data_IF_385385923204
#
_entry.id   IF_385385923204
#
_cell.length_a   1.000
_cell.length_b   1.000
_cell.length_c   1.000
_cell.angle_alpha   90.00
_cell.angle_beta   90.00
_cell.angle_gamma   90.00
#
_symmetry.space_group_name_H-M   'P 1'
#
loop_
_entity.id
_entity.type
_entity.pdbx_description
1 polymer ?
#
# COMPACT_ATOMS: atom_id res chain seq x y z
N UNK A 1 -84.09 1.32 -3.05
CA UNK A 1 -82.92 2.25 -2.51
C UNK A 1 -81.80 1.84 -2.85
N UNK A 2 -80.58 2.19 -3.14
CA UNK A 2 -79.08 1.80 -3.02
C UNK A 2 -78.29 1.20 -3.78
N UNK A 3 -78.89 0.73 -5.14
CA UNK A 3 -77.93 -0.24 -5.74
C UNK A 3 -76.79 0.55 -6.55
N UNK A 4 -77.18 1.73 -6.95
CA UNK A 4 -75.56 2.82 -7.67
C UNK A 4 -75.08 3.02 -6.64
N UNK A 5 -75.40 3.30 -5.59
CA UNK A 5 -74.27 3.81 -4.17
C UNK A 5 -73.26 2.14 -3.98
N UNK A 6 -73.71 1.20 -3.89
CA UNK A 6 -73.39 -0.05 -3.34
C UNK A 6 -71.85 -0.24 -5.16
N UNK A 7 -72.11 0.07 -5.96
CA UNK A 7 -71.82 -0.35 -7.38
C UNK A 7 -70.21 0.86 -7.25
N UNK A 8 -70.62 1.94 -7.39
CA UNK A 8 -69.96 3.18 -7.12
C UNK A 8 -68.42 2.79 -5.69
N UNK A 9 -69.03 2.08 -4.79
CA UNK A 9 -67.49 1.60 -3.57
C UNK A 9 -67.27 0.83 -4.03
N UNK A 10 -67.56 -0.53 -4.57
CA UNK A 10 -66.73 -1.51 -5.11
C UNK A 10 -66.27 -1.10 -6.25
N UNK A 11 -66.17 -0.67 -6.95
CA UNK A 11 -65.21 0.05 -8.09
C UNK A 11 -64.39 0.83 -7.25
N UNK A 12 -64.11 1.96 -6.60
CA UNK A 12 -63.39 2.55 -5.60
C UNK A 12 -62.27 1.96 -5.22
N UNK A 13 -63.09 0.40 -4.80
CA UNK A 13 -61.77 -0.53 -3.52
C UNK A 13 -61.54 -1.06 -4.47
N UNK A 14 -62.19 -1.76 -6.10
CA UNK A 14 -60.91 -2.25 -6.53
C UNK A 14 -59.77 -1.47 -7.69
N UNK A 15 -60.28 -0.36 -7.69
CA UNK A 15 -58.95 0.81 -8.05
C UNK A 15 -58.14 1.01 -7.05
N UNK A 16 -58.17 1.45 -5.86
CA UNK A 16 -57.61 1.13 -4.77
C UNK A 16 -56.60 0.03 -4.29
N UNK A 17 -57.41 -1.06 -4.73
CA UNK A 17 -56.91 -2.52 -4.68
C UNK A 17 -55.38 -2.45 -5.65
N UNK A 18 -55.84 -2.30 -6.58
CA UNK A 18 -55.13 -2.39 -8.02
C UNK A 18 -54.16 -1.34 -7.81
N UNK A 19 -54.37 -0.22 -7.92
CA UNK A 19 -53.04 0.80 -7.78
C UNK A 19 -52.05 0.62 -6.55
N UNK A 20 -52.64 0.02 -4.87
CA UNK A 20 -51.85 -0.40 -4.17
C UNK A 20 -51.15 -1.88 -4.66
N UNK A 21 -51.64 -2.59 -5.28
CA UNK A 21 -50.93 -3.98 -6.15
C UNK A 21 -49.64 -3.91 -6.79
N UNK A 22 -50.51 -2.49 -7.50
CA UNK A 22 -49.21 -2.06 -8.59
C UNK A 22 -48.06 -1.04 -7.68
N UNK A 23 -48.12 -0.80 -6.97
CA UNK A 23 -47.37 -0.17 -6.30
C UNK A 23 -46.45 -1.36 -5.81
N UNK A 24 -46.96 -2.01 -4.97
CA UNK A 24 -46.26 -3.38 -4.10
C UNK A 24 -45.45 -3.94 -5.07
N UNK A 25 -46.00 -4.12 -6.18
CA UNK A 25 -45.03 -4.50 -7.49
C UNK A 25 -43.88 -3.92 -7.63
N UNK A 26 -43.84 -2.43 -8.27
CA UNK A 26 -42.92 -1.80 -8.19
C UNK A 26 -41.75 -1.58 -7.33
N UNK A 27 -42.61 -1.35 -6.04
CA UNK A 27 -41.60 -1.58 -4.96
C UNK A 27 -40.65 -2.54 -4.79
N UNK A 28 -40.73 -3.64 -5.23
CA UNK A 28 -40.57 -5.10 -4.74
C UNK A 28 -39.44 -5.34 -6.01
N UNK A 29 -40.08 -4.85 -7.98
CA UNK A 29 -39.05 -4.90 -8.92
C UNK A 29 -37.92 -3.47 -7.81
N UNK A 30 -37.83 -2.91 -7.97
CA UNK A 30 -37.05 -1.78 -7.87
C UNK A 30 -35.99 -2.24 -6.35
N UNK A 31 -36.80 -2.81 -5.24
CA UNK A 31 -36.27 -3.11 -4.01
C UNK A 31 -35.08 -4.52 -4.89
N UNK A 32 -35.69 -5.66 -5.99
CA UNK A 32 -34.85 -6.64 -6.35
C UNK A 32 -34.07 -6.65 -7.19
N UNK A 33 -34.40 -5.66 -7.76
CA UNK A 33 -33.03 -5.03 -8.93
C UNK A 33 -32.57 -4.39 -8.08
N UNK A 34 -32.53 -3.20 -7.59
CA UNK A 34 -31.31 -1.77 -7.78
C UNK A 34 -30.21 -2.02 -6.13
N UNK A 35 -31.25 -3.21 -5.47
CA UNK A 35 -30.09 -3.70 -3.88
C UNK A 35 -29.20 -4.60 -4.44
N UNK A 36 -29.59 -5.70 -5.32
CA UNK A 36 -28.15 -6.42 -6.32
C UNK A 36 -27.40 -5.85 -6.96
N UNK A 37 -28.10 -4.61 -8.07
CA UNK A 37 -27.30 -3.92 -8.69
C UNK A 37 -25.87 -3.31 -7.68
N UNK A 38 -26.51 -2.40 -6.57
CA UNK A 38 -25.75 -1.71 -5.88
C UNK A 38 -24.64 -2.79 -4.77
N UNK A 39 -25.23 -4.09 -4.83
CA UNK A 39 -24.04 -4.63 -4.02
C UNK A 39 -22.89 -5.55 -4.84
N UNK A 40 -23.71 -5.29 -6.18
CA UNK A 40 -22.55 -5.56 -7.41
C UNK A 40 -21.52 -4.75 -7.51
N UNK A 41 -22.31 -3.82 -7.79
CA UNK A 41 -21.01 -2.23 -8.07
C UNK A 41 -20.00 -2.24 -7.31
N UNK A 42 -20.68 -2.00 -5.97
CA UNK A 42 -19.43 -1.92 -4.71
C UNK A 42 -18.98 -2.99 -4.33
N UNK A 43 -19.10 -4.34 -4.48
CA UNK A 43 -18.23 -5.35 -5.03
C UNK A 43 -17.35 -5.57 -5.85
N UNK A 44 -17.64 -4.74 -6.97
CA UNK A 44 -16.51 -5.22 -8.35
C UNK A 44 -15.85 -3.50 -8.53
N UNK A 45 -16.07 -2.45 -7.49
CA UNK A 45 -15.74 -0.98 -7.63
C UNK A 45 -14.34 -1.67 -5.98
N UNK A 46 -15.13 -1.64 -5.34
CA UNK A 46 -14.12 -2.10 -4.19
C UNK A 46 -12.58 -2.45 -3.84
N UNK A 47 -12.39 -3.72 -4.99
CA UNK A 47 -11.45 -4.10 -4.81
C UNK A 47 -10.40 -2.89 -5.44
N UNK A 48 -10.62 -2.05 -6.73
CA UNK A 48 -9.73 -1.48 -7.47
C UNK A 48 -9.48 -0.11 -6.82
N UNK A 49 -10.89 0.26 -5.95
CA UNK A 49 -10.51 1.01 -4.75
C UNK A 49 -8.96 0.50 -3.81
N UNK A 50 -9.47 -0.24 -2.92
CA UNK A 50 -8.67 -0.89 -2.22
C UNK A 50 -6.86 -0.55 -2.52
N UNK A 51 -6.62 -1.26 -3.60
CA UNK A 51 -5.60 -1.59 -4.35
C UNK A 51 -4.91 -0.15 -4.61
N UNK A 52 -5.94 1.11 -5.06
CA UNK A 52 -5.38 2.32 -5.41
C UNK A 52 -4.64 2.96 -4.54
N UNK A 53 -5.65 2.45 -3.20
CA UNK A 53 -5.25 3.60 -1.36
C UNK A 53 -4.00 2.49 -1.31
N UNK A 54 -3.98 1.15 -1.20
CA UNK A 54 -2.72 0.28 -0.34
C UNK A 54 -1.40 0.80 -1.54
N UNK A 55 -1.61 1.15 -2.66
CA UNK A 55 -0.65 1.07 -3.40
C UNK A 55 0.14 2.41 -3.17
N UNK A 56 -0.80 3.45 -3.27
CA UNK A 56 -0.69 4.77 -2.86
C UNK A 56 0.24 4.93 -1.55
N UNK A 57 -0.15 4.50 -0.49
CA UNK A 57 0.69 4.32 1.19
C UNK A 57 1.85 3.50 0.99
N UNK A 58 2.28 2.39 0.30
CA UNK A 58 2.64 1.69 -0.07
C UNK A 58 4.37 2.23 -0.94
N UNK A 59 3.95 3.20 -1.90
CA UNK A 59 4.39 4.14 -3.04
C UNK A 59 4.75 3.23 -3.75
N UNK A 60 4.09 2.26 -4.46
CA UNK A 60 4.42 1.11 -5.76
C UNK A 60 4.35 2.33 -7.01
N UNK A 61 5.22 1.68 -8.14
CA UNK A 61 5.45 2.71 -9.04
C UNK A 61 4.05 2.03 -9.87
N UNK A 62 2.85 3.29 -10.36
CA UNK A 62 2.00 3.24 -11.35
C UNK A 62 1.35 2.53 -10.29
N UNK A 63 0.58 3.14 -9.33
CA UNK A 63 -0.73 2.99 -8.63
C UNK A 63 -2.29 2.37 -8.90
N UNK A 64 -2.39 3.76 -10.51
CA UNK A 64 -3.58 3.15 -11.02
C UNK A 64 -3.44 1.73 -12.29
N UNK A 65 -2.15 1.97 -12.78
CA UNK A 65 -2.14 0.71 -13.33
C UNK A 65 -2.65 -0.65 -12.40
N UNK A 66 -2.33 -0.92 -11.28
CA UNK A 66 -2.63 -2.01 -10.50
C UNK A 66 -4.09 -1.54 -10.20
N UNK A 67 -4.99 -1.00 -10.25
CA UNK A 67 -6.02 -0.63 -9.97
C UNK A 67 -7.14 -1.04 -10.76
N UNK A 68 -6.75 -0.40 -11.98
CA UNK A 68 -7.13 -0.58 -13.24
C UNK A 68 -7.37 -2.50 -13.82
N UNK A 69 -6.23 -2.86 -13.36
CA UNK A 69 -6.02 -4.18 -13.90
C UNK A 69 -6.58 -5.16 -12.76
N UNK A 70 -6.99 -4.51 -11.66
CA UNK A 70 -7.67 -5.41 -10.37
C UNK A 70 -8.98 -5.08 -11.03
N UNK A 71 -9.78 -4.18 -11.81
CA UNK A 71 -11.21 -3.71 -11.82
C UNK A 71 -11.47 -4.78 -12.77
N UNK A 72 -10.50 -5.35 -13.91
CA UNK A 72 -11.00 -6.04 -15.19
C UNK A 72 -10.68 -7.43 -14.79
N UNK A 73 -9.43 -7.68 -14.22
CA UNK A 73 -9.47 -9.15 -13.82
C UNK A 73 -10.52 -9.83 -12.48
N UNK A 74 -10.39 -8.59 -11.61
CA UNK A 74 -11.40 -8.98 -10.18
C UNK A 74 -10.78 -9.65 -9.56
N UNK A 75 -11.54 -10.58 -9.09
CA UNK A 75 -10.27 -11.82 -7.79
C UNK A 75 -9.67 -11.75 -7.99
N UNK A 76 -8.63 -12.24 -9.53
CA UNK A 76 -7.51 -12.66 -9.97
C UNK A 76 -6.50 -11.54 -9.82
N UNK A 77 -6.61 -10.36 -10.15
CA UNK A 77 -5.96 -9.06 -10.18
C UNK A 77 -5.62 -8.67 -8.76
N UNK A 78 -6.71 -8.94 -7.78
CA UNK A 78 -6.34 -8.82 -6.16
C UNK A 78 -5.93 -9.18 -5.88
N UNK A 79 -5.35 -11.12 -6.24
CA UNK A 79 -4.56 -12.04 -5.79
C UNK A 79 -3.43 -11.93 -5.99
N UNK A 80 -3.30 -11.52 -7.64
CA UNK A 80 -1.89 -10.72 -7.89
C UNK A 80 -1.11 -9.65 -7.57
N UNK A 81 -1.98 -8.61 -7.28
CA UNK A 81 -1.74 -7.99 -6.42
C UNK A 81 -1.30 -7.81 -4.49
N UNK A 82 -1.84 -8.49 -4.20
CA UNK A 82 -1.58 -9.03 -3.12
C UNK A 82 -0.59 -9.99 -2.65
N UNK A 83 -0.20 -10.47 -4.10
CA UNK A 83 0.82 -11.69 -4.10
C UNK A 83 2.29 -10.48 -4.71
N UNK A 84 1.93 -9.72 -5.13
CA UNK A 84 3.17 -8.34 -5.53
C UNK A 84 3.63 -7.32 -4.75
N UNK A 85 2.58 -7.24 -3.40
CA UNK A 85 2.34 -6.22 -2.70
C UNK A 85 3.74 -6.53 -1.52
N UNK A 86 4.27 -5.12 -1.63
CA UNK A 86 5.60 -4.70 -0.96
C UNK A 86 5.57 -4.90 0.50
N UNK A 87 6.26 -5.85 1.30
CA UNK A 87 5.91 -5.96 2.57
C UNK A 87 6.62 -4.75 3.35
N UNK A 88 5.41 -3.96 4.55
CA UNK A 88 6.10 -3.13 4.73
C UNK A 88 6.69 -3.16 6.04
N UNK A 89 7.44 -4.26 5.95
CA UNK A 89 8.32 -5.10 6.97
C UNK A 89 9.61 -4.32 6.00
N UNK A 90 9.93 -3.06 6.59
CA UNK A 90 11.27 -2.90 6.43
C UNK A 90 11.74 -3.42 7.76
N UNK A 91 12.85 -4.29 7.14
CA UNK A 91 13.19 -5.28 8.09
C UNK A 91 13.82 -4.36 9.26
N UNK A 92 13.67 -4.58 10.56
CA UNK A 92 14.40 -3.71 11.66
C UNK A 92 15.63 -3.58 11.57
N UNK A 93 16.05 -3.03 11.13
CA UNK A 93 17.49 -2.01 10.34
C UNK A 93 18.68 -1.75 11.86
N UNK A 94 19.50 -2.48 12.22
CA UNK A 94 19.97 -2.50 13.79
C UNK A 94 21.28 -1.61 13.48
N UNK A 95 21.64 -0.67 13.81
CA UNK A 95 22.73 0.84 13.70
C UNK A 95 23.88 -0.35 14.27
N UNK A 96 24.74 -0.76 13.36
CA UNK A 96 26.41 -0.94 12.91
C UNK A 96 26.57 -0.69 14.38
N UNK A 97 26.68 0.29 14.69
CA UNK A 97 27.74 1.32 15.63
C UNK A 97 27.38 1.11 17.20
N UNK A 98 26.04 0.98 17.62
CA UNK A 98 25.66 1.19 18.77
C UNK A 98 24.41 -0.31 18.65
N UNK A 99 24.01 -1.07 17.99
CA UNK A 99 23.26 -1.92 17.69
C UNK A 99 21.77 -1.41 17.93
N UNK A 100 21.47 -0.49 18.66
CA UNK A 100 19.64 -0.03 18.07
C UNK A 100 19.04 -0.16 17.09
N UNK A 101 17.57 -0.81 17.24
CA UNK A 101 16.48 -0.41 16.30
C UNK A 101 16.27 0.71 15.26
N UNK A 102 17.02 1.02 14.09
CA UNK A 102 16.62 2.28 13.47
C UNK A 102 15.55 1.76 12.16
N UNK A 103 14.95 3.27 11.88
CA UNK A 103 14.37 2.89 10.65
C UNK A 103 15.66 3.13 9.24
N UNK A 104 15.31 2.01 8.32
CA UNK A 104 15.74 2.39 6.68
C UNK A 104 16.16 3.79 6.42
N UNK A 105 14.65 4.41 6.50
CA UNK A 105 15.09 6.02 6.34
C UNK A 105 15.48 7.15 7.03
N UNK A 106 16.11 6.71 8.47
CA UNK A 106 17.00 7.53 9.13
C UNK A 106 18.79 8.04 8.51
N UNK A 107 18.60 9.02 8.05
CA UNK A 107 19.98 9.37 7.51
C UNK A 107 21.08 8.88 8.81
N UNK A 108 20.52 9.94 9.78
CA UNK A 108 21.53 9.80 11.36
C UNK A 108 21.11 8.76 12.64
N UNK A 109 21.46 8.35 13.40
CA UNK A 109 21.06 7.23 14.08
C UNK A 109 20.62 7.89 15.26
N UNK A 110 19.29 7.65 16.01
CA UNK A 110 18.94 8.43 16.95
C UNK A 110 19.20 8.27 18.61
N UNK A 111 19.94 7.33 18.72
CA UNK A 111 20.77 6.85 19.52
C UNK A 111 22.24 7.28 20.16
N UNK A 112 23.06 7.36 18.80
CA UNK A 112 24.20 7.81 18.80
C UNK A 112 24.54 8.40 18.14
N UNK A 113 24.32 9.40 17.15
CA UNK A 113 24.05 10.62 16.73
C UNK A 113 25.08 10.29 14.69
N UNK A 114 25.59 9.04 14.85
CA UNK A 114 25.96 8.74 13.52
C UNK A 114 25.83 8.13 12.29
N UNK A 115 26.13 8.54 11.34
CA UNK A 115 25.34 8.66 10.08
C UNK A 115 24.79 6.74 10.07
N UNK A 116 23.78 6.32 9.48
CA UNK A 116 23.05 5.20 8.96
C UNK A 116 23.24 4.75 7.10
N UNK A 117 23.66 6.21 6.80
CA UNK A 117 23.70 6.52 5.27
C UNK A 117 24.95 5.17 5.11
N UNK A 118 24.79 4.16 4.69
CA UNK A 118 25.66 2.80 4.09
C UNK A 118 26.08 3.92 2.93
N UNK A 119 27.76 4.67 3.09
CA UNK A 119 28.12 4.91 2.16
C UNK A 119 27.93 5.38 0.75
N UNK A 120 26.88 5.83 0.25
CA UNK A 120 26.62 6.15 -1.16
C UNK A 120 27.78 7.93 -1.02
N UNK A 121 28.73 7.46 -0.83
CA UNK A 121 30.07 8.69 -1.31
C UNK A 121 31.34 8.17 -2.43
N UNK A 122 31.80 8.97 -2.48
CA UNK A 122 33.31 8.58 -3.75
C UNK A 122 33.82 6.95 -2.98
N UNK A 123 33.96 6.56 -4.26
CA UNK A 123 35.16 4.88 -4.10
C UNK A 123 35.98 5.57 -2.97
N UNK A 124 36.47 4.71 -2.41
CA UNK A 124 38.14 5.32 -1.55
C UNK A 124 39.30 4.75 -2.80
N UNK A 125 39.27 3.68 -3.69
CA UNK A 125 40.31 3.64 -4.02
C UNK A 125 40.30 4.63 -5.38
N UNK A 126 39.05 4.49 -6.59
CA UNK A 126 39.06 5.44 -7.46
C UNK A 126 38.49 6.43 -7.47
N UNK A 127 37.50 7.39 -6.29
CA UNK A 127 36.79 8.32 -6.17
C UNK A 127 36.07 8.44 -7.36
N UNK A 128 35.41 7.53 -7.93
CA UNK A 128 33.99 7.41 -8.51
C UNK A 128 33.01 7.40 -7.99
N UNK A 129 31.61 7.82 -8.10
CA UNK A 129 30.88 8.16 -7.10
C UNK A 129 29.91 7.05 -6.93
N UNK A 130 29.50 6.53 -5.78
CA UNK A 130 28.73 5.39 -5.32
C UNK A 130 27.55 5.35 -5.13
N UNK A 131 26.30 4.65 -5.22
CA UNK A 131 24.64 4.35 -5.24
C UNK A 131 25.02 4.00 -3.82
N UNK A 132 23.83 3.70 -2.64
CA UNK A 132 23.42 3.33 -1.88
C UNK A 132 23.27 1.90 -1.93
N UNK A 133 23.90 1.25 -1.05
CA UNK A 133 23.47 -0.60 -1.17
C UNK A 133 24.86 -1.15 -2.48
N UNK A 134 25.46 -0.50 -2.84
CA UNK A 134 26.55 -1.19 -3.58
C UNK A 134 27.70 -2.08 -2.92
N UNK A 135 28.18 -3.11 -3.11
CA UNK A 135 28.93 -3.83 -2.73
C UNK A 135 30.08 -3.48 -3.22
N UNK A 136 30.41 -2.84 -4.40
CA UNK A 136 31.72 -3.19 -5.07
C UNK A 136 31.31 -1.83 -6.12
N UNK A 137 32.42 -1.21 -6.19
CA UNK A 137 32.79 -0.12 -7.48
C UNK A 137 32.66 -0.62 -8.84
N UNK A 138 31.58 -0.23 -9.75
CA UNK A 138 31.93 -0.25 -10.61
C UNK A 138 33.13 0.17 -11.52
N UNK A 139 33.51 0.83 -11.27
CA UNK A 139 34.92 1.38 -12.05
C UNK A 139 35.77 0.86 -12.16
N UNK A 140 36.15 0.42 -10.85
CA UNK A 140 37.55 -0.27 -10.58
C UNK A 140 37.35 -1.41 -9.56
N UNK A 141 36.25 -2.03 -8.95
CA UNK A 141 35.76 -3.35 -8.26
C UNK A 141 36.41 -3.15 -6.93
N UNK A 142 36.65 -2.25 -6.52
CA UNK A 142 37.10 -2.15 -5.16
C UNK A 142 35.77 -2.87 -4.10
N UNK A 143 36.04 -3.91 -2.96
CA UNK A 143 34.86 -3.58 -1.92
C UNK A 143 34.16 -2.12 -1.65
N UNK A 144 33.38 -2.01 -1.92
CA UNK A 144 32.55 -0.50 -0.96
C UNK A 144 31.95 -1.37 0.20
N UNK A 145 33.59 -1.38 1.74
CA UNK A 145 32.64 -1.87 2.96
C UNK A 145 32.25 -0.97 3.07
N UNK A 146 31.00 -0.86 4.11
CA UNK A 146 30.42 0.16 4.92
C UNK A 146 31.11 0.73 5.96
N UNK A 147 31.87 2.26 6.43
CA UNK A 147 33.17 2.08 6.63
C UNK A 147 32.74 1.35 8.27
N UNK A 148 33.14 0.61 8.54
CA UNK A 148 33.15 0.09 10.08
C UNK A 148 34.68 -1.07 10.21
N UNK A 149 34.95 -0.15 11.07
CA UNK A 149 36.74 0.00 11.27
C UNK A 149 37.12 0.88 11.87
N UNK A 150 37.92 1.23 13.16
CA UNK A 150 38.49 2.03 13.98
C UNK A 150 39.59 2.70 13.10
N UNK A 151 39.62 4.47 13.61
CA UNK A 151 40.20 4.71 13.18
C UNK A 151 41.80 4.52 13.71
N UNK A 152 42.63 4.33 12.74
CA UNK A 152 44.21 3.67 13.23
C UNK A 152 44.73 4.33 14.54
N UNK A 153 45.55 3.38 14.90
CA UNK A 153 46.16 3.97 16.56
C UNK A 153 47.39 5.03 15.62
N UNK A 154 48.03 5.90 16.38
CA UNK A 154 49.02 6.42 17.08
C UNK A 154 49.86 5.80 17.30
N UNK A 155 51.25 5.94 16.47
CA UNK A 155 52.56 4.85 16.81
C UNK A 155 52.71 5.64 17.91
N UNK A 156 52.90 4.71 19.33
CA UNK A 156 53.23 4.54 20.56
C UNK A 156 54.58 5.05 20.06
N UNK A 157 55.59 5.84 21.18
CA UNK A 157 57.42 6.12 20.94
C UNK A 157 57.15 5.31 21.77
N UNK A 158 58.97 4.55 21.81
CA UNK A 158 59.35 3.84 22.71
C UNK A 158 59.40 4.05 23.97
N UNK A 159 59.48 3.36 25.30
CA UNK A 159 59.50 3.55 26.58
C UNK A 159 60.86 4.06 26.98
N UNK A 160 61.43 5.38 27.93
CA UNK A 160 62.57 5.48 28.70
C UNK A 160 63.15 3.88 29.14
N UNK A 161 64.32 3.94 29.13
CA UNK A 161 64.69 2.92 29.50
C UNK A 161 65.63 3.50 31.09
N UNK A 162 66.05 2.94 31.89
CA UNK A 162 66.41 3.07 33.41
C UNK A 162 67.65 4.09 33.82
#
# INVERSE_FOLDING_TARGET
MDFRTEDLTLKKILVYAFVALVGLLILKIFMLHLLPLGILLFLFLSPAVFVLADAQERGVHRPMAWAVFTLFTWVFGLMIYLLARPDQARGKAFCPHCGGETDPRFHNCPWCGKSLVQAAGKCPSCQTDLKPGWKYCPACNAPVVPATGPAAGTPEGPPPAP
#
